data_IF_814981418645
#
_entry.id   IF_814981418645
#
_cell.length_a   1.000
_cell.length_b   1.000
_cell.length_c   1.000
_cell.angle_alpha   90.00
_cell.angle_beta   90.00
_cell.angle_gamma   90.00
#
_symmetry.space_group_name_H-M   'P 1'
#
loop_
_entity.id
_entity.type
_entity.pdbx_description
1 polymer ?
#
# COMPACT_ATOMS: atom_id res chain seq x y z
N UNK A 1 23.87 -14.07 10.28
CA UNK A 1 23.03 -14.59 9.96
C UNK A 1 22.16 -14.66 10.11
N UNK A 2 22.98 -14.59 9.94
CA UNK A 2 22.31 -15.60 10.79
C UNK A 2 21.75 -15.73 10.85
N UNK A 3 22.19 -14.93 10.81
CA UNK A 3 21.73 -15.82 11.48
C UNK A 3 20.99 -15.82 11.57
N UNK A 4 21.37 -15.15 11.44
CA UNK A 4 20.82 -15.83 12.25
C UNK A 4 20.15 -15.75 12.27
N UNK A 5 20.90 -15.61 12.10
CA UNK A 5 20.16 -15.64 12.15
C UNK A 5 19.43 -15.46 12.26
N UNK A 6 19.83 -15.38 11.88
CA UNK A 6 19.23 -15.47 11.73
C UNK A 6 18.67 -15.36 11.37
N UNK A 7 19.15 -15.30 11.38
CA UNK A 7 17.98 -15.76 11.27
C UNK A 7 17.72 -15.31 11.50
N UNK A 8 17.79 -14.30 10.97
CA UNK A 8 17.00 -14.80 10.69
C UNK A 8 16.45 -14.51 10.91
N UNK A 9 17.03 -14.62 10.74
CA UNK A 9 15.84 -14.31 11.13
C UNK A 9 15.67 -13.33 11.12
N UNK A 10 16.35 -14.05 10.87
CA UNK A 10 16.04 -13.26 11.51
C UNK A 10 15.63 -12.96 10.97
N UNK A 11 15.77 -12.31 10.75
CA UNK A 11 15.66 -12.06 11.06
C UNK A 11 15.00 -11.60 11.17
N UNK A 12 15.23 -11.28 10.80
CA UNK A 12 14.99 -11.06 11.30
C UNK A 12 14.05 -10.65 11.42
N UNK A 13 14.83 -10.23 11.14
CA UNK A 13 13.78 -10.09 11.59
C UNK A 13 14.26 -9.96 12.09
N UNK A 14 14.32 -9.57 11.71
CA UNK A 14 13.83 -9.35 12.09
C UNK A 14 13.87 -8.95 12.24
N UNK A 15 14.37 -8.87 12.35
CA UNK A 15 14.03 -8.40 12.72
C UNK A 15 13.51 -8.14 13.16
N UNK A 16 13.56 -8.24 12.85
CA UNK A 16 12.96 -7.83 13.69
C UNK A 16 12.89 -7.40 13.21
N UNK A 17 12.70 -6.98 13.48
CA UNK A 17 12.69 -7.00 14.02
C UNK A 17 13.30 -6.83 13.56
N UNK A 18 13.08 -6.41 13.60
CA UNK A 18 13.69 -6.54 13.59
C UNK A 18 14.31 -6.14 12.94
N UNK A 19 14.94 -6.41 12.63
CA UNK A 19 15.15 -5.99 12.34
C UNK A 19 15.70 -5.81 11.71
N UNK A 20 15.91 -5.65 11.70
CA UNK A 20 16.52 -5.04 11.31
C UNK A 20 16.23 -4.48 11.54
N UNK A 21 16.63 -4.22 11.61
CA UNK A 21 16.78 -2.85 11.41
C UNK A 21 17.70 -2.03 11.58
N UNK A 22 18.79 -1.75 11.78
CA UNK A 22 20.50 -1.07 11.56
C UNK A 22 19.95 -0.62 10.02
N UNK A 23 19.08 0.01 9.70
CA UNK A 23 19.16 0.37 8.67
C UNK A 23 20.17 2.23 8.94
N UNK A 24 20.95 2.33 7.56
CA UNK A 24 21.48 3.18 7.73
C UNK A 24 20.05 4.40 7.07
N UNK A 25 20.37 5.75 6.63
CA UNK A 25 19.42 6.52 6.47
C UNK A 25 18.78 6.13 5.44
N UNK A 26 19.44 5.39 4.13
CA UNK A 26 19.38 6.00 2.97
C UNK A 26 17.90 4.08 3.08
N UNK A 27 18.42 3.65 3.66
CA UNK A 27 18.20 2.38 3.77
C UNK A 27 16.52 2.93 4.38
N UNK A 28 16.38 3.21 5.19
CA UNK A 28 15.41 3.50 6.32
C UNK A 28 13.88 3.73 5.19
N UNK A 29 13.81 4.56 3.93
CA UNK A 29 13.07 5.09 3.80
C UNK A 29 12.90 3.72 2.74
N UNK A 30 13.66 3.43 2.32
CA UNK A 30 13.60 1.73 1.46
C UNK A 30 12.61 0.76 2.18
N UNK A 31 12.91 0.59 3.63
CA UNK A 31 12.76 -0.60 4.35
C UNK A 31 11.30 -0.08 4.46
N UNK A 32 11.33 1.17 4.95
CA UNK A 32 9.88 1.78 5.14
C UNK A 32 8.41 1.38 4.16
N UNK A 33 9.12 1.45 2.88
CA UNK A 33 8.08 1.31 1.58
C UNK A 33 7.80 -0.38 1.10
N UNK A 34 8.83 -0.91 1.34
CA UNK A 34 9.00 -1.92 1.36
C UNK A 34 8.19 -2.98 2.26
N UNK A 35 8.04 -2.51 3.52
CA UNK A 35 7.10 -2.99 4.79
C UNK A 35 6.07 -2.56 4.28
N UNK A 36 5.36 -1.59 4.12
CA UNK A 36 4.41 -0.50 4.31
C UNK A 36 3.44 -1.69 2.93
N UNK A 37 4.34 -1.74 1.84
CA UNK A 37 3.62 -2.83 0.65
C UNK A 37 3.42 -3.79 1.09
N UNK A 38 3.88 -4.83 1.94
CA UNK A 38 4.16 -5.96 2.09
C UNK A 38 2.94 -5.88 3.01
N UNK A 39 2.82 -5.09 4.13
CA UNK A 39 1.19 -5.06 5.22
C UNK A 39 0.07 -4.46 4.11
N UNK A 40 0.33 -3.95 3.29
CA UNK A 40 -0.70 -3.40 2.17
C UNK A 40 -1.44 -4.66 1.89
N UNK A 41 -0.49 -5.33 1.27
CA UNK A 41 -0.19 -6.63 0.01
C UNK A 41 -1.04 -7.31 1.35
N UNK A 42 -0.62 -7.99 2.25
CA UNK A 42 -1.02 -8.61 3.17
C UNK A 42 -2.61 -8.72 3.42
N UNK A 43 -3.08 -7.49 3.87
CA UNK A 43 -4.17 -6.92 4.23
C UNK A 43 -5.27 -7.47 3.14
N UNK A 44 -4.45 -7.07 1.63
CA UNK A 44 -5.39 -7.44 0.82
C UNK A 44 -5.94 -8.79 0.42
N UNK A 45 -4.65 -9.51 0.69
CA UNK A 45 -4.54 -11.10 0.72
C UNK A 45 -6.08 -11.69 1.40
N UNK A 46 -5.82 -11.52 3.01
CA UNK A 46 -6.83 -11.23 3.85
C UNK A 46 -8.34 -11.22 3.46
N UNK A 47 -8.66 -9.88 2.91
CA UNK A 47 -9.59 -9.49 2.72
C UNK A 47 -10.25 -10.37 1.48
N UNK A 48 -9.52 -10.70 0.72
CA UNK A 48 -9.68 -11.69 -0.43
C UNK A 48 -10.35 -12.86 -0.07
N UNK A 49 -9.36 -13.43 0.95
CA UNK A 49 -9.56 -14.99 1.07
C UNK A 49 -10.98 -14.60 2.34
N UNK A 50 -11.14 -13.64 2.95
CA UNK A 50 -12.65 -13.38 3.79
C UNK A 50 -13.63 -14.01 2.78
N UNK A 51 -13.42 -12.51 1.23
CA UNK A 51 -14.82 -12.11 0.87
C UNK A 51 -15.04 -13.75 0.17
N UNK A 52 -13.88 -14.33 -0.29
CA UNK A 52 -13.95 -15.56 -1.24
C UNK A 52 -14.47 -16.52 -0.18
N UNK A 53 -14.43 -17.06 0.86
CA UNK A 53 -15.17 -17.75 2.18
C UNK A 53 -16.67 -17.44 1.89
N UNK A 54 -16.92 -16.26 1.68
CA UNK A 54 -18.33 -15.96 2.15
C UNK A 54 -18.80 -16.07 0.70
N UNK A 55 -18.73 -16.14 -0.44
CA UNK A 55 -19.04 -16.54 -1.63
C UNK A 55 -18.85 -17.92 -1.90
N UNK A 56 -18.03 -18.74 -1.56
CA UNK A 56 -17.92 -20.11 -1.91
C UNK A 56 -19.07 -21.26 -1.02
N UNK A 57 -19.47 -20.07 0.45
CA UNK A 57 -20.46 -20.78 1.41
C UNK A 57 -21.40 -21.42 0.78
N UNK A 58 -22.08 -22.03 1.24
CA UNK A 58 -23.45 -22.38 0.96
C UNK A 58 -24.32 -22.49 1.62
N UNK A 59 -24.07 -22.02 3.09
CA UNK A 59 -25.36 -20.97 3.83
C UNK A 59 -25.17 -20.06 3.69
N UNK A 60 -24.43 -18.97 3.43
CA UNK A 60 -24.84 -18.01 2.95
C UNK A 60 -25.90 -17.62 2.11
N UNK A 61 -26.33 -16.07 2.25
CA UNK A 61 -27.90 -16.01 1.42
C UNK A 61 -27.12 -15.27 0.08
N UNK A 62 -28.19 -15.00 -0.85
CA UNK A 62 -27.98 -14.27 -2.15
C UNK A 62 -27.52 -13.01 -1.63
N UNK A 63 -28.01 -11.87 -0.41
CA UNK A 63 -27.68 -11.12 -0.79
C UNK A 63 -26.43 -10.90 0.03
N UNK A 64 -25.60 -11.76 1.00
CA UNK A 64 -24.23 -11.53 1.24
C UNK A 64 -22.89 -12.45 0.13
N UNK A 65 -23.51 -12.76 -0.54
CA UNK A 65 -22.79 -13.31 -1.80
C UNK A 65 -22.98 -12.02 -2.84
N UNK A 66 -23.56 -11.42 -3.04
CA UNK A 66 -23.55 -10.15 -4.08
C UNK A 66 -22.59 -8.85 -3.00
N UNK A 67 -23.14 -8.91 -2.07
CA UNK A 67 -21.97 -7.84 -1.48
C UNK A 67 -20.73 -8.12 -1.43
N UNK A 68 -20.46 -9.74 -1.04
CA UNK A 68 -18.81 -9.91 -1.08
C UNK A 68 -18.64 -10.10 -2.47
N UNK A 69 -19.46 -10.03 -3.16
CA UNK A 69 -18.66 -9.99 -4.94
C UNK A 69 -18.33 -8.39 -5.43
N UNK A 70 -19.34 -7.81 -4.80
CA UNK A 70 -18.97 -6.50 -5.05
C UNK A 70 -17.74 -5.67 -4.66
N UNK A 71 -17.70 -6.29 -2.91
CA UNK A 71 -16.35 -5.84 -2.71
C UNK A 71 -15.59 -6.54 -2.89
N UNK A 72 -15.34 -7.69 -3.36
CA UNK A 72 -13.65 -8.17 -4.09
C UNK A 72 -13.02 -7.60 -5.53
N UNK A 73 -14.61 -6.93 -6.09
CA UNK A 73 -14.57 -6.39 -7.30
C UNK A 73 -13.46 -4.94 -6.95
N UNK A 74 -14.20 -4.45 -6.23
CA UNK A 74 -13.79 -2.97 -5.45
C UNK A 74 -12.44 -3.26 -5.09
N UNK A 75 -11.97 -4.26 -3.84
CA UNK A 75 -10.93 -4.69 -3.97
C UNK A 75 -9.37 -4.71 -5.04
N UNK A 76 -10.12 -5.67 -6.24
CA UNK A 76 -9.23 -6.15 -7.06
C UNK A 76 -8.79 -4.68 -7.57
N UNK A 77 -10.22 -4.40 -8.49
CA UNK A 77 -9.75 -1.94 -9.13
C UNK A 77 -8.67 -1.59 -7.97
N UNK A 78 -8.99 -1.54 -6.82
CA UNK A 78 -7.80 -0.43 -6.05
C UNK A 78 -6.63 -1.19 -5.62
N UNK A 79 -6.28 -2.54 -5.73
CA UNK A 79 -4.61 -2.94 -6.04
C UNK A 79 -4.43 -2.40 -7.08
N UNK A 80 -5.13 -2.98 -8.25
CA UNK A 80 -4.28 -2.13 -9.64
C UNK A 80 -4.78 -0.42 -9.87
N UNK A 81 -5.21 -0.08 -9.35
CA UNK A 81 -5.11 1.13 -9.01
C UNK A 81 -3.96 1.79 -8.08
N UNK A 82 -3.47 1.30 -6.85
CA UNK A 82 -2.63 1.76 -6.20
C UNK A 82 -1.37 0.98 -7.04
N UNK A 83 -1.02 0.10 -7.39
CA UNK A 83 0.23 -0.32 -8.37
C UNK A 83 0.49 0.50 -9.25
N UNK A 84 -0.60 1.38 -10.39
CA UNK A 84 -0.71 1.72 -11.44
C UNK A 84 -0.10 3.26 -10.99
N UNK A 85 -1.13 3.97 -9.73
CA UNK A 85 -0.37 5.11 -9.26
C UNK A 85 1.06 5.47 -8.78
N UNK A 86 1.47 4.07 -7.79
CA UNK A 86 2.93 4.15 -7.58
C UNK A 86 3.80 4.21 -8.50
N UNK A 87 3.56 3.67 -9.80
CA UNK A 87 3.74 3.64 -11.10
C UNK A 87 4.62 5.07 -11.37
N UNK A 88 3.09 5.16 -11.59
CA UNK A 88 3.24 7.16 -12.13
C UNK A 88 4.01 7.55 -11.29
N UNK A 89 3.76 7.73 -10.04
CA UNK A 89 4.30 9.07 -9.16
C UNK A 89 5.83 8.57 -9.49
N UNK A 90 6.09 7.45 -9.33
CA UNK A 90 8.06 7.19 -9.61
C UNK A 90 8.57 7.48 -10.64
N UNK A 91 7.67 7.54 -11.49
CA UNK A 91 8.49 7.61 -13.09
C UNK A 91 8.23 9.71 -13.16
N UNK A 92 7.46 9.32 -12.71
CA UNK A 92 7.15 11.44 -12.70
C UNK A 92 8.32 12.34 -11.77
N UNK A 93 8.07 11.71 -10.35
CA UNK A 93 9.07 12.02 -9.31
C UNK A 93 10.34 11.91 -9.37
N UNK A 94 10.91 10.61 -10.06
CA UNK A 94 11.96 9.85 -9.29
C UNK A 94 12.34 9.11 -8.16
N UNK A 95 11.47 9.40 -7.44
CA UNK A 95 11.23 8.88 -5.96
C UNK A 95 10.08 7.79 -5.70
N UNK A 96 10.72 6.86 -4.72
CA UNK A 96 9.74 5.76 -4.37
C UNK A 96 8.35 6.22 -3.49
N UNK A 97 7.24 5.67 -3.88
CA UNK A 97 6.11 5.97 -2.47
C UNK A 97 5.26 4.60 -2.15
N UNK A 98 4.08 4.73 -1.53
CA UNK A 98 3.23 3.76 -1.52
C UNK A 98 2.05 4.41 -1.47
N UNK A 99 1.23 3.81 -1.56
CA UNK A 99 -0.37 4.49 -2.25
C UNK A 99 -1.50 3.34 -1.58
N UNK A 100 -2.46 4.08 -0.59
CA UNK A 100 -3.09 2.79 -0.42
C UNK A 100 -4.45 3.17 -0.50
N UNK A 101 -5.18 2.67 -0.87
CA UNK A 101 -7.01 3.18 -1.39
C UNK A 101 -7.40 2.46 -0.61
N UNK A 102 -8.52 3.38 0.19
CA UNK A 102 -9.63 2.78 0.74
C UNK A 102 -10.84 3.57 0.60
N UNK A 103 -11.27 2.71 0.04
CA UNK A 103 -13.12 3.34 -0.28
C UNK A 103 -12.97 4.46 -1.40
N UNK A 104 -13.30 5.43 -1.14
CA UNK A 104 -12.88 6.40 -2.07
C UNK A 104 -11.88 7.66 -1.67
N UNK A 105 -11.00 7.07 -1.03
CA UNK A 105 -10.08 7.86 -0.46
C UNK A 105 -8.52 7.11 -0.99
N UNK A 106 -7.69 8.34 -0.76
CA UNK A 106 -6.32 7.67 -1.14
C UNK A 106 -5.64 8.27 -0.41
N UNK A 107 -4.28 7.60 -0.07
CA UNK A 107 -3.43 7.74 0.78
C UNK A 107 -1.88 7.94 -0.09
N UNK A 108 -0.94 8.77 -0.63
CA UNK A 108 0.45 8.99 -0.58
C UNK A 108 1.49 8.93 -0.28
N UNK A 109 2.06 8.26 0.34
CA UNK A 109 3.60 8.46 1.35
C UNK A 109 4.46 8.46 0.78
N UNK A 110 5.28 9.44 0.62
CA UNK A 110 6.38 9.70 -0.26
C UNK A 110 7.59 10.10 1.32
N UNK A 111 9.13 9.54 0.35
CA UNK A 111 10.42 10.00 1.11
C UNK A 111 10.59 11.12 1.14
N UNK A 112 11.29 11.04 2.98
CA UNK A 112 11.73 12.90 3.28
C UNK A 112 11.93 13.47 2.09
N UNK A 113 11.74 14.69 2.06
CA UNK A 113 12.33 15.55 0.93
C UNK A 113 11.95 15.51 -0.50
N UNK A 114 11.07 14.49 -0.73
CA UNK A 114 10.44 14.53 -1.81
C UNK A 114 9.34 15.47 -2.16
N UNK A 115 9.00 16.04 -1.52
CA UNK A 115 7.65 17.09 -2.10
C UNK A 115 8.49 18.42 -1.76
N UNK A 116 7.63 19.07 -2.45
CA UNK A 116 7.77 20.93 -2.73
C UNK A 116 6.02 21.10 -3.69
N UNK A 117 5.72 22.23 -4.36
CA UNK A 117 4.46 22.31 -4.63
C UNK A 117 4.19 21.67 -5.80
N UNK A 118 5.30 21.52 -6.57
CA UNK A 118 5.43 20.84 -8.42
C UNK A 118 4.72 19.82 -7.87
N UNK A 119 5.39 19.20 -7.13
CA UNK A 119 5.38 17.53 -6.60
C UNK A 119 4.34 17.34 -6.22
N UNK A 120 3.90 17.77 -5.34
CA UNK A 120 2.35 17.78 -4.79
C UNK A 120 1.23 17.86 -5.54
N UNK A 121 0.71 18.77 -6.94
CA UNK A 121 0.42 19.44 -7.93
C UNK A 121 0.24 18.18 -8.47
N UNK A 122 1.36 17.45 -9.21
CA UNK A 122 1.92 16.43 -9.93
C UNK A 122 1.23 14.91 -9.32
N UNK A 123 1.45 14.97 -8.06
CA UNK A 123 0.61 13.60 -7.20
C UNK A 123 -1.13 13.47 -6.89
N UNK A 124 -1.16 14.96 -6.96
CA UNK A 124 -2.71 15.24 -6.65
C UNK A 124 -2.88 14.50 -7.80
N UNK A 125 -2.64 15.35 -9.52
CA UNK A 125 -3.20 15.52 -10.56
C UNK A 125 -3.27 13.67 -11.05
N UNK A 126 -2.06 12.69 -10.45
CA UNK A 126 -2.11 11.70 -11.03
C UNK A 126 -2.92 11.15 -10.60
N UNK A 127 -3.78 10.99 -8.73
CA UNK A 127 -4.31 10.31 -8.32
C UNK A 127 -5.94 10.99 -8.84
N UNK A 128 -6.04 12.30 -8.76
CA UNK A 128 -7.53 12.72 -9.22
C UNK A 128 -7.95 11.86 -10.94
N UNK A 129 -7.06 11.56 -11.45
CA UNK A 129 -7.12 11.33 -12.79
C UNK A 129 -7.47 9.55 -12.85
N UNK A 130 -6.71 8.97 -12.08
CA UNK A 130 -6.83 7.75 -12.09
C UNK A 130 -7.80 7.00 -11.20
N UNK A 131 -8.52 7.63 -10.24
CA UNK A 131 -9.53 7.54 -9.35
C UNK A 131 -10.84 8.04 -9.28
N UNK A 132 -10.64 9.07 -9.69
CA UNK A 132 -11.97 10.36 -9.98
C UNK A 132 -12.40 10.64 -8.57
N UNK A 133 -11.47 10.23 -7.79
CA UNK A 133 -11.94 10.61 -6.01
C UNK A 133 -11.80 12.07 -5.71
N UNK A 134 -12.97 12.72 -5.17
CA UNK A 134 -12.72 14.37 -4.98
C UNK A 134 -11.10 14.92 -4.11
N UNK A 135 -11.18 15.94 -4.28
CA UNK A 135 -9.37 16.27 -4.04
C UNK A 135 -9.31 16.12 -2.45
N UNK A 136 -10.27 16.64 -1.97
CA UNK A 136 -10.40 16.84 -0.51
C UNK A 136 -10.18 15.00 0.43
N UNK A 137 -10.51 14.48 -0.37
CA UNK A 137 -10.02 12.54 0.07
C UNK A 137 -8.45 12.32 -0.34
N UNK A 138 -7.75 13.10 -1.46
CA UNK A 138 -6.77 12.47 -1.31
C UNK A 138 -5.57 13.02 0.09
N UNK A 139 -4.67 12.09 0.50
CA UNK A 139 -3.80 12.79 1.61
C UNK A 139 -2.45 12.33 0.97
N UNK A 140 -1.53 13.41 1.39
CA UNK A 140 0.13 13.03 0.63
C UNK A 140 0.60 13.32 2.12
N UNK A 141 1.27 12.47 2.36
CA UNK A 141 2.55 12.23 3.07
C UNK A 141 3.27 12.10 3.05
N UNK A 142 4.43 12.87 3.78
CA UNK A 142 6.18 12.73 3.74
C UNK A 142 6.52 12.15 4.93
N UNK A 143 8.04 11.40 4.82
CA UNK A 143 8.08 10.62 5.86
C UNK A 143 9.01 11.32 6.73
N UNK A 144 9.22 11.45 7.85
CA UNK A 144 9.54 12.34 8.57
C UNK A 144 11.48 11.68 9.13
N UNK A 145 11.81 10.77 8.29
CA UNK A 145 13.02 10.51 7.86
C UNK A 145 13.29 9.46 6.97
#
# INVERSE_FOLDING_TARGET
VDNTGGNLGDAQLVNSSGVSESAVATGKSSDYFASAKLRRNSAHDEASETLNKVIKDSSSDASAVKEATEALKALSNAIKLEGDIEALIKAKTGGDCVVIINNNSAEVIVAKGALNDTVILQIKEIVLKQTGFSAENITIVELSS
#
